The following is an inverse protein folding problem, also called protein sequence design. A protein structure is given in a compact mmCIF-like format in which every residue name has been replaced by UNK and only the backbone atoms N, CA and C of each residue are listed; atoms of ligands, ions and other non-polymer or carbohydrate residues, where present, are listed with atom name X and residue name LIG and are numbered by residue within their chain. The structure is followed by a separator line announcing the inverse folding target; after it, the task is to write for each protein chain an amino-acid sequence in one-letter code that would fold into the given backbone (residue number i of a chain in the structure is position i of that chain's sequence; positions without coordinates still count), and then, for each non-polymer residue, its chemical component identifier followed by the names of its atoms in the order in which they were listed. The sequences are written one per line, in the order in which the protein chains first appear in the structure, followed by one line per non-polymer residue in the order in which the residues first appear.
data_IF_423450141146
#
_entry.id   IF_423450141146
#
_cell.length_a   1.000
_cell.length_b   1.000
_cell.length_c   1.000
_cell.angle_alpha   90.00
_cell.angle_beta   90.00
_cell.angle_gamma   90.00
#
_symmetry.space_group_name_H-M   'P 1'
#
loop_
_entity.id
_entity.type
_entity.pdbx_description
1 polymer ?
#
# COMPACT_ATOMS: atom_id res chain seq x y z
N UNK A 1 38.59 -23.17 -28.97
CA UNK A 1 39.07 -21.71 -29.17
C UNK A 1 40.55 -21.74 -29.26
N UNK A 2 41.46 -21.47 -30.44
CA UNK A 2 42.92 -21.08 -30.42
C UNK A 2 43.69 -20.35 -29.24
N UNK A 3 44.97 -21.10 -28.57
CA UNK A 3 44.99 -20.68 -27.82
C UNK A 3 45.80 -18.85 -27.41
N UNK A 4 45.10 -18.06 -26.95
CA UNK A 4 44.93 -16.78 -26.82
C UNK A 4 43.82 -15.80 -27.53
N UNK A 5 42.91 -16.54 -28.07
CA UNK A 5 41.40 -15.94 -28.69
C UNK A 5 40.45 -16.16 -27.88
N UNK A 6 40.93 -16.48 -26.39
CA UNK A 6 39.57 -16.71 -25.54
C UNK A 6 39.07 -15.57 -25.09
N UNK A 7 39.40 -14.55 -25.14
CA UNK A 7 38.34 -13.06 -24.79
C UNK A 7 38.26 -12.25 -26.25
N UNK A 8 38.36 -12.99 -27.32
CA UNK A 8 38.08 -11.88 -28.76
C UNK A 8 36.41 -11.83 -28.91
N UNK A 9 35.95 -11.24 -30.14
CA UNK A 9 34.74 -11.08 -29.62
C UNK A 9 33.65 -12.43 -30.45
N UNK A 10 34.25 -13.17 -31.10
CA UNK A 10 34.35 -14.47 -31.72
C UNK A 10 34.06 -15.73 -30.94
N UNK A 11 34.72 -15.73 -29.45
CA UNK A 11 34.76 -16.57 -28.69
C UNK A 11 33.47 -17.49 -28.02
N UNK A 12 33.72 -18.66 -28.48
CA UNK A 12 33.12 -19.49 -27.77
C UNK A 12 32.72 -19.66 -26.45
N UNK A 13 33.30 -18.86 -25.51
CA UNK A 13 32.84 -18.25 -24.21
C UNK A 13 31.88 -17.38 -23.95
N UNK A 14 31.89 -16.30 -24.92
CA UNK A 14 31.15 -15.26 -24.62
C UNK A 14 29.57 -15.87 -24.79
N UNK A 15 29.53 -16.98 -26.03
CA UNK A 15 28.31 -17.80 -26.60
C UNK A 15 27.51 -18.50 -25.19
N UNK A 16 28.83 -19.52 -24.51
CA UNK A 16 28.29 -19.92 -23.44
C UNK A 16 27.94 -19.62 -21.88
N UNK A 17 28.70 -18.02 -22.05
CA UNK A 17 27.96 -17.10 -20.97
C UNK A 17 27.34 -16.63 -21.25
N UNK A 18 26.72 -16.06 -22.02
CA UNK A 18 25.37 -15.34 -22.66
C UNK A 18 24.17 -16.35 -22.30
N UNK A 19 24.82 -18.00 -22.86
CA UNK A 19 23.44 -18.63 -22.99
C UNK A 19 22.95 -18.65 -21.09
N UNK A 20 24.13 -19.04 -20.38
CA UNK A 20 24.21 -19.13 -19.16
C UNK A 20 23.16 -17.91 -17.99
N UNK A 21 24.44 -16.54 -18.14
CA UNK A 21 23.53 -15.84 -18.33
C UNK A 21 22.12 -15.87 -18.35
N UNK A 22 21.29 -15.85 -19.44
CA UNK A 22 19.78 -15.77 -19.99
C UNK A 22 19.27 -16.61 -19.29
N UNK A 23 19.56 -17.65 -19.22
CA UNK A 23 19.04 -18.79 -18.79
C UNK A 23 18.53 -18.09 -16.85
N UNK A 24 19.93 -17.54 -16.43
CA UNK A 24 19.44 -17.15 -14.88
C UNK A 24 18.71 -15.69 -14.75
N UNK A 25 18.45 -15.27 -15.93
CA UNK A 25 17.71 -13.70 -16.00
C UNK A 25 16.61 -14.26 -16.38
N UNK A 26 15.96 -15.31 -17.05
CA UNK A 26 14.59 -15.38 -17.07
C UNK A 26 14.09 -16.19 -16.07
N UNK A 27 14.89 -16.58 -15.15
CA UNK A 27 14.57 -17.22 -14.11
C UNK A 27 14.14 -16.17 -13.02
N UNK A 28 15.12 -15.75 -13.05
CA UNK A 28 15.32 -14.33 -11.85
C UNK A 28 14.25 -13.47 -11.75
N UNK A 29 13.86 -12.56 -13.13
CA UNK A 29 13.02 -11.69 -13.76
C UNK A 29 11.39 -12.55 -13.56
N UNK A 30 11.38 -14.00 -14.08
CA UNK A 30 10.04 -14.22 -14.00
C UNK A 30 9.98 -14.45 -12.11
N UNK A 31 10.60 -14.88 -11.43
CA UNK A 31 10.40 -14.82 -10.15
C UNK A 31 10.30 -13.82 -9.49
N UNK A 32 10.80 -12.71 -9.92
CA UNK A 32 10.41 -11.26 -8.79
C UNK A 32 9.08 -10.60 -9.79
N UNK A 33 9.04 -11.03 -10.92
CA UNK A 33 7.79 -10.40 -11.86
C UNK A 33 6.55 -10.89 -10.92
N UNK A 34 6.25 -12.31 -11.04
CA UNK A 34 5.60 -12.53 -9.99
C UNK A 34 5.30 -12.72 -8.66
N UNK A 35 6.22 -12.38 -8.11
CA UNK A 35 6.21 -11.94 -6.44
C UNK A 35 5.49 -10.63 -6.53
N UNK A 36 6.03 -9.63 -7.58
CA UNK A 36 5.70 -8.10 -7.42
C UNK A 36 4.30 -8.09 -8.01
N UNK A 37 3.58 -8.56 -8.63
CA UNK A 37 2.39 -9.28 -9.55
C UNK A 37 1.30 -9.74 -8.42
N UNK A 38 1.31 -10.88 -7.30
CA UNK A 38 1.02 -10.90 -6.42
C UNK A 38 1.09 -10.22 -5.44
N UNK A 39 1.85 -9.23 -4.78
CA UNK A 39 1.44 -7.93 -3.97
C UNK A 39 1.01 -7.19 -4.66
N UNK A 40 0.72 -6.94 -6.07
CA UNK A 40 0.14 -5.34 -6.61
C UNK A 40 -1.51 -5.81 -6.42
N UNK A 41 -1.49 -7.44 -6.79
CA UNK A 41 -3.18 -7.41 -6.45
C UNK A 41 -3.65 -7.25 -5.26
N UNK A 42 -3.11 -7.48 -4.39
CA UNK A 42 -3.14 -7.84 -2.82
C UNK A 42 -3.09 -6.82 -2.25
N UNK A 43 -2.30 -5.69 -2.47
CA UNK A 43 -2.70 -4.31 -2.46
C UNK A 43 -3.45 -3.28 -2.44
N UNK A 44 -3.75 -3.70 -3.96
CA UNK A 44 -4.81 -3.07 -4.52
C UNK A 44 -6.58 -3.64 -4.03
N UNK A 45 -6.28 -5.04 -3.71
CA UNK A 45 -7.69 -5.62 -3.33
C UNK A 45 -7.93 -5.03 -2.13
N UNK A 46 -6.90 -4.72 -1.17
CA UNK A 46 -7.29 -4.90 0.33
C UNK A 46 -7.12 -3.13 0.34
N UNK A 47 -6.92 -2.44 -0.27
CA UNK A 47 -6.73 -0.76 -0.37
C UNK A 47 -8.14 -0.23 -1.25
N UNK A 48 -9.07 -1.16 -1.60
CA UNK A 48 -10.23 -1.05 -2.64
C UNK A 48 -11.25 -1.29 -1.26
N UNK A 49 -10.99 -2.58 -0.54
CA UNK A 49 -12.09 -3.15 1.03
C UNK A 49 -11.64 -1.62 1.75
N UNK A 50 -10.54 -1.18 1.84
CA UNK A 50 -10.57 -0.23 3.24
C UNK A 50 -10.81 1.39 2.51
N UNK A 51 -10.86 1.63 1.61
CA UNK A 51 -11.36 2.83 0.80
C UNK A 51 -13.31 2.65 1.21
N UNK A 52 -13.97 1.91 1.05
CA UNK A 52 -14.95 1.32 1.12
C UNK A 52 -15.20 1.86 2.70
N UNK A 53 -14.67 1.21 3.56
CA UNK A 53 -14.66 1.39 4.83
C UNK A 53 -14.00 3.26 5.64
N UNK A 54 -13.20 3.97 4.87
CA UNK A 54 -13.15 5.12 4.73
C UNK A 54 -14.05 5.85 4.67
N UNK A 55 -14.85 5.76 2.92
CA UNK A 55 -15.96 6.52 2.55
C UNK A 55 -17.17 6.46 3.52
N UNK A 56 -17.82 5.29 4.74
CA UNK A 56 -18.29 5.48 5.31
C UNK A 56 -17.76 6.55 6.57
N UNK A 57 -16.92 6.10 7.07
CA UNK A 57 -16.20 6.67 8.45
C UNK A 57 -15.65 7.74 8.86
N UNK A 58 -15.45 8.42 7.23
CA UNK A 58 -15.16 10.01 6.78
C UNK A 58 -15.80 11.05 6.94
N UNK A 59 -17.15 10.18 6.86
CA UNK A 59 -18.48 11.10 7.55
C UNK A 59 -18.78 11.27 8.49
N UNK A 60 -17.95 10.75 9.68
CA UNK A 60 -18.33 10.70 10.90
C UNK A 60 -17.10 11.97 11.40
N UNK A 61 -16.22 12.10 10.66
CA UNK A 61 -15.36 12.78 11.40
C UNK A 61 -16.08 14.86 10.66
N UNK A 62 -17.40 14.97 9.76
CA UNK A 62 -17.74 15.87 9.59
C UNK A 62 -19.20 16.12 10.07
N UNK A 63 -19.61 17.53 10.54
CA UNK A 63 -21.07 17.68 10.50
C UNK A 63 -22.31 17.37 9.58
N UNK A 64 -23.13 16.18 9.87
CA UNK A 64 -23.90 16.26 9.51
C UNK A 64 -25.41 16.85 9.26
N UNK A 65 -26.08 17.38 8.28
CA UNK A 65 -27.05 18.28 8.22
C UNK A 65 -27.86 17.93 9.20
N UNK A 66 -28.14 16.52 9.43
CA UNK A 66 -29.57 16.10 10.33
C UNK A 66 -28.70 16.87 11.57
N UNK A 67 -26.99 16.29 11.84
CA UNK A 67 -27.13 17.51 13.37
C UNK A 67 -26.82 18.59 13.58
N UNK A 68 -27.06 19.06 12.53
CA UNK A 68 -27.13 20.53 12.69
C UNK A 68 -28.93 21.03 13.16
N UNK A 69 -29.87 20.11 12.78
CA UNK A 69 -31.04 20.29 12.20
C UNK A 69 -31.72 19.52 14.04
N UNK A 70 -31.26 18.89 13.88
CA UNK A 70 -31.58 18.52 15.52
C UNK A 70 -31.04 19.36 16.26
N UNK A 71 -29.83 20.04 16.26
CA UNK A 71 -29.32 21.28 17.56
C UNK A 71 -30.22 22.37 17.22
N UNK A 72 -30.61 22.92 15.96
CA UNK A 72 -31.76 23.58 15.91
C UNK A 72 -32.97 23.17 16.37
N UNK A 73 -33.61 21.81 16.12
CA UNK A 73 -34.62 21.23 16.48
C UNK A 73 -34.78 21.63 18.61
N UNK A 74 -33.65 21.02 18.68
CA UNK A 74 -33.41 21.18 20.43
C UNK A 74 -33.43 22.48 20.78
N UNK A 75 -32.73 23.58 19.68
CA UNK A 75 -32.39 25.04 20.55
C UNK A 75 -34.20 25.49 20.90
N UNK A 76 -35.18 25.33 19.57
CA UNK A 76 -36.29 25.76 19.57
C UNK A 76 -37.40 25.19 20.72
N UNK A 77 -37.25 23.91 20.80
CA UNK A 77 -37.96 22.80 22.16
C UNK A 77 -37.16 24.05 22.96
N UNK A 78 -36.16 24.45 23.58
CA UNK A 78 -35.32 25.14 24.59
C UNK A 78 -36.35 26.68 24.78
N UNK A 79 -36.24 27.38 23.68
CA UNK A 79 -36.86 28.69 23.34
C UNK A 79 -38.54 28.42 23.56
N UNK A 80 -38.72 27.38 23.29
CA UNK A 80 -40.57 27.17 23.70
C UNK A 80 -40.57 26.74 25.05
N UNK A 81 -40.33 26.41 25.89
CA UNK A 81 -40.08 26.08 26.90
C UNK A 81 -39.66 27.29 27.79
N UNK A 82 -38.75 28.00 27.69
CA UNK A 82 -38.53 29.13 28.46
C UNK A 82 -38.96 30.58 27.45
N UNK A 83 -39.63 31.46 27.62
CA UNK A 83 -40.64 32.44 26.64
C UNK A 83 -39.56 33.56 26.98
N UNK A 84 -38.82 33.63 27.70
CA UNK A 84 -37.69 34.84 28.04
C UNK A 84 -36.28 34.97 27.50
N UNK A 85 -35.97 33.57 27.07
CA UNK A 85 -35.01 33.05 26.00
C UNK A 85 -34.89 33.95 24.68
N UNK A 86 -33.89 34.92 24.71
CA UNK A 86 -33.65 35.58 23.55
C UNK A 86 -33.20 34.95 22.24
N UNK A 87 -33.97 34.42 21.37
CA UNK A 87 -33.26 33.43 20.68
C UNK A 87 -31.89 34.26 19.72
N UNK A 88 -31.99 35.45 19.75
CA UNK A 88 -31.06 36.21 18.87
C UNK A 88 -29.49 36.07 19.13
N UNK A 89 -29.45 35.29 20.43
CA UNK A 89 -27.86 35.13 20.49
C UNK A 89 -27.12 34.03 20.68
N UNK A 90 -28.10 32.91 19.51
CA UNK A 90 -27.52 31.42 19.61
C UNK A 90 -27.23 31.01 18.44
N UNK A 91 -27.56 31.95 17.43
CA UNK A 91 -26.84 31.63 16.09
C UNK A 91 -25.76 30.93 15.51
N UNK A 92 -25.00 31.27 16.15
CA UNK A 92 -23.73 30.33 16.00
C UNK A 92 -23.36 28.63 15.95
N UNK A 93 -23.51 28.16 14.94
CA UNK A 93 -23.25 26.70 14.80
C UNK A 93 -22.42 26.14 16.04
N UNK A 94 -22.54 24.71 16.83
CA UNK A 94 -22.28 23.94 17.52
C UNK A 94 -20.75 23.76 16.97
N UNK A 95 -19.03 24.04 17.51
CA UNK A 95 -17.90 23.58 17.19
C UNK A 95 -18.31 22.44 17.35
N UNK A 96 -18.42 21.95 15.60
CA UNK A 96 -18.16 19.94 16.01
C UNK A 96 -16.60 19.66 16.10
N UNK A 97 -17.00 18.81 17.32
CA UNK A 97 -15.74 18.30 17.45
C UNK A 97 -15.89 16.53 17.03
N UNK A 98 -15.48 16.22 16.49
CA UNK A 98 -15.09 14.53 16.17
C UNK A 98 -14.73 13.77 17.57
N UNK A 99 -15.42 12.43 17.32
CA UNK A 99 -15.02 11.55 18.37
C UNK A 99 -13.59 11.00 18.64
N UNK A 100 -12.85 11.29 19.52
CA UNK A 100 -11.25 11.00 19.61
C UNK A 100 -10.81 9.03 19.16
N UNK A 101 -12.11 8.58 18.72
CA UNK A 101 -12.47 7.00 18.42
C UNK A 101 -12.32 7.66 16.68
N UNK A 102 -12.89 7.80 16.20
CA UNK A 102 -13.71 8.00 14.95
C UNK A 102 -12.21 9.24 13.94
N UNK A 103 -11.13 9.61 14.88
CA UNK A 103 -10.05 10.60 14.39
C UNK A 103 -9.26 9.50 14.44
N UNK A 104 -9.34 8.28 15.35
CA UNK A 104 -8.20 7.42 15.11
C UNK A 104 -8.06 6.13 14.36
N UNK A 105 -9.19 5.87 13.99
CA UNK A 105 -9.86 5.02 13.14
C UNK A 105 -9.65 5.25 11.75
N UNK A 106 -10.09 6.40 11.56
CA UNK A 106 -9.56 6.88 9.84
C UNK A 106 -7.81 7.33 9.82
N UNK A 107 -7.57 7.87 10.79
CA UNK A 107 -5.67 8.08 10.85
C UNK A 107 -5.35 6.95 10.67
N UNK A 108 -5.66 5.48 10.94
CA UNK A 108 -5.28 4.46 11.15
C UNK A 108 -5.14 3.89 9.83
N UNK A 109 -6.63 3.87 8.87
CA UNK A 109 -6.91 3.56 7.73
C UNK A 109 -6.48 4.33 6.49
N UNK A 110 -6.43 5.16 6.82
CA UNK A 110 -5.63 6.70 5.88
C UNK A 110 -4.17 6.49 5.82
N UNK A 111 -3.19 6.01 7.11
CA UNK A 111 -2.25 5.49 6.98
C UNK A 111 -1.41 4.28 6.07
N UNK A 112 -2.69 3.60 6.63
CA UNK A 112 -3.29 1.89 5.57
C UNK A 112 -2.49 2.11 4.17
N UNK A 113 -3.69 2.86 3.86
CA UNK A 113 -3.93 3.41 2.34
C UNK A 113 -2.48 3.97 1.58
N UNK A 114 -1.97 5.13 2.24
CA UNK A 114 -0.70 5.77 2.23
C UNK A 114 0.08 4.74 1.91
N UNK A 115 0.80 4.04 3.13
CA UNK A 115 1.33 2.95 3.30
C UNK A 115 1.31 1.60 1.77
N UNK A 116 0.14 1.54 1.45
CA UNK A 116 -0.06 0.27 0.81
C UNK A 116 -0.23 1.08 -0.67
N UNK A 117 -0.45 2.46 -1.01
CA UNK A 117 0.35 2.77 -2.14
C UNK A 117 1.63 3.02 -2.68
N UNK A 118 2.05 3.43 -1.28
CA UNK A 118 4.09 3.42 -1.64
C UNK A 118 4.75 2.12 -1.65
N UNK A 119 4.07 1.14 -1.23
CA UNK A 119 4.48 -0.23 -1.36
C UNK A 119 4.24 -0.93 -2.92
N UNK A 120 2.96 -0.27 -3.26
CA UNK A 120 2.32 -0.50 -4.50
C UNK A 120 3.59 0.44 -5.75
N UNK A 121 3.65 1.62 -5.55
CA UNK A 121 4.59 2.35 -6.34
C UNK A 121 5.83 2.07 -6.16
N UNK A 122 6.78 1.53 -5.34
CA UNK A 122 8.09 1.03 -5.22
C UNK A 122 7.94 -0.82 -6.24
N UNK A 123 6.78 -1.20 -5.84
CA UNK A 123 7.01 -2.25 -6.43
C UNK A 123 6.73 -2.29 -8.29
N UNK A 124 5.98 -1.02 -8.50
CA UNK A 124 5.63 -0.56 -10.14
C UNK A 124 7.07 -0.06 -10.77
N UNK A 125 8.04 0.45 -9.85
CA UNK A 125 8.89 1.25 -9.82
C UNK A 125 10.31 0.01 -10.37
N UNK A 126 10.11 -1.10 -9.38
CA UNK A 126 11.23 -2.17 -9.56
C UNK A 126 10.81 -2.82 -10.93
N UNK A 127 9.60 -2.82 -11.30
CA UNK A 127 9.28 -3.70 -12.50
C UNK A 127 9.22 -3.00 -13.93
N UNK A 128 9.87 -1.95 -13.47
CA UNK A 128 10.08 -0.90 -14.99
C UNK A 128 11.56 -0.84 -15.18
N UNK A 129 12.16 -1.29 -13.91
CA UNK A 129 13.79 -1.30 -13.79
C UNK A 129 13.92 -2.94 -14.37
N UNK A 130 13.30 -4.23 -14.06
CA UNK A 130 13.31 -5.13 -14.34
C UNK A 130 12.86 -5.46 -16.25
N UNK A 131 12.13 -4.41 -16.80
CA UNK A 131 11.82 -4.35 -18.24
C UNK A 131 13.07 -3.76 -18.27
N UNK A 132 13.62 -2.82 -18.19
CA UNK A 132 14.52 -2.48 -18.65
C UNK A 132 15.62 -2.93 -19.06
N UNK A 133 16.07 -3.94 -18.12
CA UNK A 133 17.49 -4.37 -17.34
C UNK A 133 17.63 -5.32 -19.08
N UNK A 134 16.02 -6.28 -19.28
CA UNK A 134 15.80 -7.24 -20.51
C UNK A 134 15.55 -6.24 -21.84
N UNK A 135 15.41 -4.95 -21.83
CA UNK A 135 15.31 -4.83 -22.91
C UNK A 135 16.46 -4.09 -23.75
N UNK A 136 16.68 -3.99 -24.87
CA UNK A 136 17.63 -2.75 -25.79
C UNK A 136 18.83 -3.91 -26.00
N UNK A 137 18.86 -4.98 -25.86
CA UNK A 137 20.37 -6.13 -26.20
C UNK A 137 20.76 -6.17 -27.40
N UNK A 138 22.33 -6.00 -26.98
CA UNK A 138 23.01 -5.51 -29.03
C UNK A 138 22.68 -7.33 -29.12
N UNK A 139 22.85 -7.60 -30.10
CA UNK A 139 23.37 -8.57 -31.15
C UNK A 139 24.33 -9.43 -30.92
N UNK A 140 25.24 -8.25 -30.39
CA UNK A 140 26.91 -9.33 -30.25
C UNK A 140 27.10 -9.21 -29.19
N UNK A 141 27.72 -11.34 -28.73
CA UNK A 141 27.26 -11.48 -27.04
C UNK A 141 28.48 -11.19 -26.57
N UNK A 142 29.68 -10.22 -26.84
CA UNK A 142 30.34 -9.61 -26.35
C UNK A 142 30.04 -8.27 -25.45
N UNK A 143 29.66 -7.96 -26.60
CA UNK A 143 29.13 -6.26 -26.12
C UNK A 143 27.33 -6.57 -25.10
N UNK A 144 26.40 -7.43 -25.56
CA UNK A 144 25.61 -7.78 -24.86
C UNK A 144 26.04 -7.85 -23.57
N UNK A 145 27.35 -9.30 -23.41
CA UNK A 145 27.51 -9.54 -22.11
C UNK A 145 28.04 -8.72 -21.13
N UNK A 146 28.57 -7.92 -21.54
CA UNK A 146 29.71 -6.29 -20.72
C UNK A 146 28.07 -5.48 -20.37
N UNK A 147 27.61 -5.11 -21.53
CA UNK A 147 26.06 -4.24 -20.87
C UNK A 147 24.85 -4.93 -19.61
N UNK A 148 25.13 -6.26 -20.00
CA UNK A 148 24.25 -7.11 -18.95
C UNK A 148 24.46 -7.15 -17.44
N UNK A 149 25.78 -7.35 -17.84
CA UNK A 149 27.02 -7.43 -16.33
C UNK A 149 26.75 -6.17 -15.68
N UNK A 150 26.55 -4.89 -16.38
CA UNK A 150 27.08 -3.75 -15.86
C UNK A 150 25.39 -3.34 -15.02
N UNK A 151 24.49 -4.05 -15.81
CA UNK A 151 23.00 -3.56 -15.32
C UNK A 151 22.64 -4.38 -14.31
N UNK A 152 23.23 -5.43 -14.33
CA UNK A 152 23.35 -6.83 -13.09
C UNK A 152 23.80 -6.30 -11.70
N UNK A 153 25.18 -5.88 -11.70
CA UNK A 153 25.61 -4.87 -10.89
C UNK A 153 25.20 -3.85 -10.07
N UNK A 154 24.32 -3.09 -11.13
CA UNK A 154 23.82 -2.28 -10.69
C UNK A 154 22.34 -2.79 -10.16
N UNK A 155 21.66 -3.83 -10.18
CA UNK A 155 20.72 -4.38 -9.41
C UNK A 155 21.32 -4.83 -7.94
N UNK A 156 22.69 -5.57 -7.60
CA UNK A 156 23.05 -6.04 -6.64
C UNK A 156 23.47 -5.00 -5.93
N UNK A 157 23.68 -3.58 -6.17
CA UNK A 157 23.96 -2.53 -5.93
C UNK A 157 23.08 -1.83 -4.58
N UNK A 158 22.17 -1.48 -5.92
CA UNK A 158 20.97 -1.50 -5.28
C UNK A 158 20.00 -2.37 -4.31
N UNK A 159 20.51 -3.02 -4.00
CA UNK A 159 19.71 -4.05 -3.60
C UNK A 159 18.21 -4.84 -3.55
N UNK A 160 18.25 -4.82 -4.64
CA UNK A 160 16.87 -4.86 -5.84
C UNK A 160 15.98 -6.06 -5.23
N UNK A 161 16.72 -7.49 -4.40
CA UNK A 161 16.81 -8.37 -4.08
C UNK A 161 15.68 -8.53 -3.07
N UNK A 162 16.60 -7.58 -1.71
CA UNK A 162 16.26 -7.04 -0.59
C UNK A 162 14.90 -6.53 -0.22
N UNK A 163 14.73 -6.13 -1.27
CA UNK A 163 13.81 -4.79 -1.50
C UNK A 163 12.56 -5.51 -2.09
N UNK A 164 12.53 -6.25 -2.73
CA UNK A 164 11.40 -7.35 -3.39
C UNK A 164 11.46 -8.33 -2.29
N UNK A 165 12.01 -9.09 -1.26
CA UNK A 165 11.74 -9.50 -0.65
C UNK A 165 11.29 -9.11 1.10
N UNK A 166 11.05 -7.64 1.29
CA UNK A 166 10.81 -6.71 2.16
C UNK A 166 9.35 -5.89 1.94
N UNK A 167 9.33 -5.77 0.53
CA UNK A 167 7.99 -5.44 0.15
C UNK A 167 6.46 -6.37 0.94
N UNK A 168 6.46 -7.88 0.57
CA UNK A 168 5.47 -8.78 1.49
C UNK A 168 5.11 -8.37 2.96
N UNK A 169 6.78 -8.16 3.55
CA UNK A 169 6.29 -7.82 5.00
C UNK A 169 5.89 -6.43 5.27
N UNK A 170 6.38 -5.59 4.36
CA UNK A 170 5.82 -4.09 4.54
C UNK A 170 3.97 -3.99 3.99
N UNK A 171 3.40 -4.87 3.70
CA UNK A 171 2.32 -4.95 3.44
C UNK A 171 1.45 -5.46 3.75
N UNK A 172 2.04 -6.61 4.96
CA UNK A 172 1.62 -7.30 5.88
C UNK A 172 1.44 -6.30 7.13
N UNK A 173 2.42 -5.53 7.34
CA UNK A 173 2.28 -4.12 8.15
C UNK A 173 1.08 -3.49 7.99
N UNK A 174 0.97 -2.83 6.84
CA UNK A 174 0.08 -1.74 6.51
C UNK A 174 -1.71 -3.15 6.92
N UNK A 175 -1.54 -4.03 6.26
CA UNK A 175 -2.70 -4.96 6.92
C UNK A 175 -3.48 -4.91 8.54
N UNK A 176 -1.56 -5.22 9.10
CA UNK A 176 -2.32 -5.07 10.67
C UNK A 176 -2.57 -4.10 11.11
N UNK A 177 -2.15 -2.30 10.74
CA UNK A 177 -2.75 -1.18 10.47
C UNK A 177 -4.42 -1.02 10.71
N UNK A 178 -4.97 -1.64 9.63
CA UNK A 178 -6.16 -1.75 9.19
C UNK A 178 -6.98 -2.50 10.38
N UNK A 179 -6.42 -3.93 10.57
CA UNK A 179 -7.06 -4.48 11.14
C UNK A 179 -7.16 -4.11 12.98
N UNK A 180 -6.18 -2.92 13.04
CA UNK A 180 -6.47 -2.70 14.44
C UNK A 180 -7.26 -1.68 14.40
N UNK A 181 -7.37 -0.90 13.65
CA UNK A 181 -8.72 0.60 13.33
C UNK A 181 -9.76 -0.44 13.25
N UNK A 182 -10.00 -1.42 12.68
CA UNK A 182 -11.00 -2.47 12.66
C UNK A 182 -11.45 -2.72 14.00
N UNK A 183 -10.73 -3.27 14.46
CA UNK A 183 -10.63 -3.75 16.27
C UNK A 183 -11.50 -2.93 16.95
N UNK A 184 -10.61 -1.08 16.81
CA UNK A 184 -11.27 -0.23 17.28
C UNK A 184 -12.63 -0.05 17.46
N UNK A 185 -12.83 0.14 16.19
CA UNK A 185 -14.28 0.34 15.49
C UNK A 185 -15.40 -0.84 16.25
N UNK A 186 -14.90 -1.96 16.20
CA UNK A 186 -15.60 -2.44 16.54
C UNK A 186 -16.15 -2.89 18.42
N UNK A 187 -14.93 -2.51 18.78
CA UNK A 187 -15.41 -2.17 19.99
C UNK A 187 -16.44 -0.99 20.89
N UNK A 188 -16.38 0.21 19.60
CA UNK A 188 -17.30 0.94 19.78
C UNK A 188 -18.34 0.79 19.50
N UNK A 189 -19.02 0.10 18.55
CA UNK A 189 -19.88 -0.44 17.98
C UNK A 189 -20.58 -1.49 19.14
N UNK A 190 -20.25 -2.56 19.55
CA UNK A 190 -20.58 -3.74 20.25
C UNK A 190 -19.37 -4.28 21.01
N UNK A 191 -19.22 -4.03 22.16
CA UNK A 191 -18.09 -5.05 23.27
C UNK A 191 -18.42 -6.90 22.61
N UNK A 192 -19.55 -7.04 22.09
CA UNK A 192 -19.88 -8.39 22.16
C UNK A 192 -19.42 -8.98 20.77
N UNK A 193 -19.08 -8.17 19.81
CA UNK A 193 -19.08 -8.36 18.80
C UNK A 193 -17.29 -8.39 18.36
N UNK A 194 -17.22 -7.70 18.98
CA UNK A 194 -15.38 -7.18 19.14
C UNK A 194 -14.59 -8.54 19.72
N UNK A 195 -15.05 -8.88 20.71
CA UNK A 195 -15.08 -10.78 21.80
C UNK A 195 -14.90 -11.36 20.62
N UNK A 196 -15.60 -11.73 19.30
CA UNK A 196 -15.80 -12.69 18.83
C UNK A 196 -14.81 -12.66 17.80
N UNK A 197 -14.60 -11.14 17.66
CA UNK A 197 -13.57 -10.68 16.26
C UNK A 197 -12.23 -11.43 16.65
N UNK A 198 -11.56 -10.39 18.10
CA UNK A 198 -10.79 -10.81 18.82
C UNK A 198 -10.54 -12.41 18.84
N UNK A 199 -10.99 -12.81 19.15
CA UNK A 199 -11.07 -14.52 19.54
C UNK A 199 -11.02 -15.08 18.17
N UNK A 200 -11.42 -14.72 17.11
CA UNK A 200 -11.19 -15.49 15.58
C UNK A 200 -9.75 -15.17 15.23
N UNK A 201 -8.86 -13.94 15.60
CA UNK A 201 -7.89 -13.11 15.27
C UNK A 201 -7.09 -14.39 16.25
N UNK A 202 -6.83 -14.91 17.45
CA UNK A 202 -6.21 -15.18 18.17
C UNK A 202 -6.01 -17.04 18.11
N UNK A 203 -6.73 -17.29 16.89
CA UNK A 203 -7.01 -18.85 16.81
C UNK A 203 -6.09 -19.04 15.22
N UNK A 204 -5.31 -18.23 14.70
CA UNK A 204 -4.21 -17.79 13.37
C UNK A 204 -3.11 -17.64 13.82
#
# INVERSE_FOLDING_TARGET
DEFGQEMSEGATIWQEYTRAADAHDVQLLRQWNQSLDTMLIVATLFSAVVTAFVVVTFQDLQPTAQDLTNNLLLEVVHALKNPQMNISQSLEPPNFIPSSINIWVNGLWFTFLACSLGDAAIAMLIKQWLNAYSAGLPSSHQLRSRMRQHRFNALIEWKTAQIIGFLPFALSVCVMVFLAGLSILLFSLNNAIANFVHSFGNVF
#
